data_IF_562900454464
#
_entry.id   IF_562900454464
#
_cell.length_a   1.000
_cell.length_b   1.000
_cell.length_c   1.000
_cell.angle_alpha   90.00
_cell.angle_beta   90.00
_cell.angle_gamma   90.00
#
_symmetry.space_group_name_H-M   'P 1'
#
loop_
_entity.id
_entity.type
_entity.pdbx_description
1 polymer ?
#
# COMPACT_ATOMS: atom_id res chain seq x y z
N UNK A 1 -14.68 18.98 10.69
CA UNK A 1 -14.15 17.61 10.36
C UNK A 1 -12.97 17.61 10.62
N UNK A 2 -12.12 16.64 12.08
CA UNK A 2 -11.14 16.59 12.15
C UNK A 2 -10.37 15.25 11.61
N UNK A 3 -9.49 15.45 11.01
CA UNK A 3 -9.14 14.30 10.59
C UNK A 3 -8.08 12.75 11.21
N UNK A 4 -8.45 12.12 11.69
CA UNK A 4 -7.74 11.44 12.78
C UNK A 4 -6.53 10.60 12.39
N UNK A 5 -5.95 11.50 11.28
CA UNK A 5 -5.09 10.28 10.77
C UNK A 5 -3.67 9.77 11.06
N UNK A 6 -2.96 9.90 12.02
CA UNK A 6 -1.60 9.55 13.16
C UNK A 6 -2.06 8.79 14.20
N UNK A 7 -2.95 9.03 14.91
CA UNK A 7 -3.37 7.88 16.21
C UNK A 7 -3.57 6.36 15.85
N UNK A 8 -4.38 6.08 14.52
CA UNK A 8 -4.28 4.82 14.05
C UNK A 8 -3.37 4.21 13.19
N UNK A 9 -2.10 5.15 13.35
CA UNK A 9 -0.99 4.65 12.66
C UNK A 9 -0.30 2.97 13.30
N UNK A 10 -0.54 2.93 14.87
CA UNK A 10 0.41 2.29 15.52
C UNK A 10 0.39 0.64 15.01
N UNK A 11 -0.97 0.68 14.67
CA UNK A 11 -1.47 -0.95 14.82
C UNK A 11 -2.16 -1.54 13.18
N UNK A 12 -2.50 -0.01 12.35
CA UNK A 12 -2.97 -0.15 10.81
C UNK A 12 -2.19 -1.17 10.40
N UNK A 13 -0.58 -1.37 10.15
CA UNK A 13 0.44 -1.86 9.24
C UNK A 13 1.19 -3.15 10.40
N UNK A 14 0.09 -3.68 10.66
CA UNK A 14 -0.35 -4.74 11.57
C UNK A 14 -1.12 -6.08 11.36
N UNK A 15 -0.63 -7.41 10.86
CA UNK A 15 -1.62 -8.53 11.24
C UNK A 15 -1.89 -8.71 9.25
N UNK A 16 -2.93 -9.79 9.14
CA UNK A 16 -3.34 -9.78 7.52
C UNK A 16 -4.55 -9.06 7.21
N UNK A 17 -4.41 -8.92 6.30
CA UNK A 17 -5.79 -8.28 5.27
C UNK A 17 -6.03 -9.06 4.18
N UNK A 18 -7.38 -9.27 3.51
CA UNK A 18 -7.70 -9.29 2.64
C UNK A 18 -7.57 -7.81 1.44
N UNK A 19 -6.94 -8.07 0.27
CA UNK A 19 -7.44 -6.91 -0.68
C UNK A 19 -7.77 -7.37 -1.54
N UNK A 20 -8.56 -6.28 -2.52
CA UNK A 20 -8.67 -6.05 -3.69
C UNK A 20 -8.06 -4.75 -4.38
N UNK A 21 -7.58 -5.09 -5.55
CA UNK A 21 -7.04 -3.77 -6.28
C UNK A 21 -7.82 -3.93 -7.53
N UNK A 22 -8.01 -2.84 -8.19
CA UNK A 22 -8.49 -2.10 -9.17
C UNK A 22 -7.34 -2.01 -10.14
N UNK A 23 -7.07 -2.18 -11.04
CA UNK A 23 -5.84 -1.51 -12.24
C UNK A 23 -6.62 -1.01 -13.35
N UNK A 24 -6.44 0.13 -13.63
CA UNK A 24 -6.99 0.60 -15.23
C UNK A 24 -6.42 -0.09 -16.45
N UNK A 25 -5.12 -0.04 -16.42
CA UNK A 25 -4.43 -0.47 -17.79
C UNK A 25 -3.56 -1.36 -17.80
N UNK A 26 -3.94 -2.56 -17.61
CA UNK A 26 -5.25 -3.31 -18.77
C UNK A 26 -5.94 -3.46 -17.53
N UNK A 27 -7.00 -3.10 -17.91
CA UNK A 27 -8.61 -3.25 -16.40
C UNK A 27 -8.94 -4.56 -16.34
N UNK A 28 -8.38 -4.86 -14.99
CA UNK A 28 -8.28 -5.85 -13.75
C UNK A 28 -8.54 -5.95 -12.65
N UNK A 29 -8.64 -6.66 -12.07
CA UNK A 29 -9.23 -6.80 -10.55
C UNK A 29 -8.16 -8.01 -9.87
N UNK A 30 -7.52 -7.64 -9.05
CA UNK A 30 -6.47 -8.31 -8.42
C UNK A 30 -7.17 -9.07 -6.92
N UNK A 31 -6.95 -9.83 -6.19
CA UNK A 31 -7.73 -10.30 -5.04
C UNK A 31 -6.35 -11.02 -4.60
N UNK A 32 -6.36 -11.00 -3.16
CA UNK A 32 -5.62 -12.40 -2.47
C UNK A 32 -5.54 -11.19 -0.69
N UNK A 33 -4.15 -11.54 -0.06
CA UNK A 33 -4.17 -11.56 1.13
C UNK A 33 -2.46 -10.57 1.42
N UNK A 34 -2.59 -9.90 2.02
CA UNK A 34 -1.49 -9.18 2.45
C UNK A 34 -1.58 -8.89 4.11
N UNK A 35 0.03 -9.46 4.17
CA UNK A 35 0.47 -9.59 5.56
C UNK A 35 1.72 -8.78 6.31
N UNK A 36 1.27 -7.67 6.91
CA UNK A 36 2.50 -7.17 8.01
C UNK A 36 2.96 -7.24 9.44
N UNK A 37 4.09 -7.55 9.27
CA UNK A 37 4.79 -8.70 10.24
C UNK A 37 5.89 -7.15 10.97
N UNK A 38 5.41 -6.61 11.98
CA UNK A 38 6.21 -5.68 12.95
C UNK A 38 7.46 -6.97 13.47
N UNK A 39 8.74 -6.30 12.83
CA UNK A 39 10.00 -7.06 13.60
C UNK A 39 10.49 -6.21 14.98
N UNK A 40 10.67 -4.59 14.68
CA UNK A 40 10.40 -3.72 16.32
C UNK A 40 9.68 -2.42 15.98
N UNK A 41 10.09 -1.67 16.71
CA UNK A 41 8.83 -0.03 16.70
C UNK A 41 8.96 0.56 15.52
N UNK A 42 9.50 0.60 14.97
CA UNK A 42 10.26 1.33 13.70
C UNK A 42 9.90 0.69 12.49
N UNK A 43 9.95 -0.97 12.13
CA UNK A 43 9.58 -1.49 10.91
C UNK A 43 8.93 -2.66 10.74
N UNK A 44 8.48 -2.76 9.98
CA UNK A 44 7.18 -3.45 9.25
C UNK A 44 7.46 -4.49 7.74
N UNK A 45 7.40 -5.70 8.26
CA UNK A 45 7.97 -6.60 6.41
C UNK A 45 6.74 -6.51 5.81
N UNK A 46 6.40 -6.28 5.15
CA UNK A 46 5.24 -6.59 3.93
C UNK A 46 5.39 -7.78 3.18
N UNK A 47 4.57 -8.24 2.86
CA UNK A 47 4.00 -9.55 1.89
C UNK A 47 2.93 -9.32 1.28
N UNK A 48 2.60 -9.67 -0.38
CA UNK A 48 1.34 -10.10 -0.52
C UNK A 48 1.24 -11.34 -1.58
N UNK A 49 0.06 -12.06 -2.01
CA UNK A 49 0.46 -12.99 -2.83
C UNK A 49 -1.40 -12.51 -3.33
N UNK A 50 -1.53 -12.23 -4.95
CA UNK A 50 -2.76 -12.19 -5.18
C UNK A 50 -2.90 -12.91 -6.20
N UNK A 51 -4.36 -12.78 -6.79
CA UNK A 51 -4.68 -13.84 -8.00
C UNK A 51 -5.50 -12.74 -9.03
N UNK A 52 -5.50 -12.97 -10.17
CA UNK A 52 -6.24 -12.07 -10.98
C UNK A 52 -6.27 -12.93 -12.13
N UNK A 53 -7.12 -12.38 -13.11
CA UNK A 53 -7.10 -13.43 -14.54
C UNK A 53 -7.06 -12.46 -15.63
N UNK A 54 -6.46 -12.53 -16.51
CA UNK A 54 -6.75 -11.64 -17.80
C UNK A 54 -6.09 -12.72 -19.17
N UNK A 55 -7.35 -12.38 -19.81
CA UNK A 55 -7.49 -13.05 -21.29
C UNK A 55 -7.88 -14.57 -21.11
N UNK A 56 -8.92 -14.92 -19.74
CA UNK A 56 -9.15 -16.11 -19.52
C UNK A 56 -8.02 -16.73 -18.60
N UNK A 57 -7.37 -16.14 -18.38
CA UNK A 57 -5.89 -17.28 -17.68
C UNK A 57 -5.75 -16.32 -16.20
N UNK A 58 -5.55 -17.60 -15.57
CA UNK A 58 -5.40 -16.83 -14.07
C UNK A 58 -3.53 -16.94 -13.60
N UNK A 59 -3.78 -15.89 -12.87
CA UNK A 59 -1.99 -15.85 -12.89
C UNK A 59 -2.05 -15.70 -11.18
N UNK A 60 -0.83 -15.42 -10.91
CA UNK A 60 -0.62 -15.06 -8.93
C UNK A 60 0.81 -13.82 -9.48
N UNK A 61 0.42 -12.75 -8.36
CA UNK A 61 1.47 -12.15 -8.20
C UNK A 61 1.93 -11.60 -6.73
N UNK A 62 3.35 -11.92 -6.86
CA UNK A 62 3.82 -11.53 -5.41
C UNK A 62 4.23 -10.12 -5.13
N UNK A 63 4.61 -9.67 -3.71
CA UNK A 63 5.23 -8.37 -3.10
C UNK A 63 5.84 -8.58 -2.06
N UNK A 64 6.87 -7.88 -1.79
CA UNK A 64 7.74 -7.71 -0.77
C UNK A 64 8.19 -6.31 -0.81
N UNK A 65 8.10 -6.00 0.77
CA UNK A 65 8.06 -4.34 0.90
C UNK A 65 8.77 -4.07 2.40
N UNK A 66 9.39 -3.28 2.52
CA UNK A 66 9.82 -3.36 4.00
C UNK A 66 9.30 -1.67 4.33
N UNK A 67 8.45 -1.14 5.24
CA UNK A 67 8.14 -0.60 5.56
C UNK A 67 9.09 0.23 7.04
N UNK A 68 9.64 1.40 7.18
CA UNK A 68 10.42 1.82 7.89
C UNK A 68 9.25 2.94 8.18
N UNK A 69 9.33 3.04 9.80
CA UNK A 69 8.25 4.28 10.48
C UNK A 69 9.13 5.19 10.86
N UNK A 70 9.25 6.25 11.20
CA UNK A 70 10.00 7.14 12.05
C UNK A 70 8.71 8.12 13.05
N UNK A 71 9.74 9.04 13.74
CA UNK A 71 8.72 10.00 13.65
C UNK A 71 7.80 11.15 13.03
N UNK A 72 8.67 11.50 12.06
CA UNK A 72 8.12 12.04 11.01
C UNK A 72 8.15 11.63 9.66
N UNK A 73 8.48 10.97 9.03
CA UNK A 73 8.58 10.12 8.33
C UNK A 73 8.17 8.33 7.88
N UNK A 74 7.46 8.05 6.93
CA UNK A 74 7.08 6.50 6.91
C UNK A 74 8.18 6.16 5.23
N UNK A 75 9.16 5.03 5.18
CA UNK A 75 10.17 4.81 3.89
C UNK A 75 9.10 4.09 3.74
N UNK A 76 9.12 3.40 2.21
CA UNK A 76 9.51 2.50 1.89
C UNK A 76 10.00 2.00 0.84
N UNK A 77 10.84 0.38 1.37
CA UNK A 77 11.55 -0.07 0.22
C UNK A 77 11.21 -1.34 0.18
N UNK A 78 12.02 -1.81 -1.12
CA UNK A 78 11.52 -2.62 -2.09
C UNK A 78 12.40 -4.04 -0.97
N UNK A 79 12.36 -5.04 -1.77
CA UNK A 79 12.92 -6.91 -1.48
C UNK A 79 14.72 -6.27 -1.54
N UNK A 80 14.89 -5.50 -1.69
CA UNK A 80 16.31 -4.98 -1.85
C UNK A 80 16.93 -3.91 -1.04
N UNK A 81 16.23 -3.54 -0.82
CA UNK A 81 16.38 -2.11 0.67
C UNK A 81 15.85 -1.18 -0.19
N UNK A 82 15.66 -1.03 -1.52
CA UNK A 82 15.93 0.67 -2.52
C UNK A 82 14.65 1.35 -1.71
N UNK A 83 14.60 2.52 -1.23
CA UNK A 83 13.98 3.10 -1.16
C UNK A 83 12.82 3.24 -2.41
N UNK A 84 11.43 2.92 -2.24
CA UNK A 84 10.67 3.42 -3.18
C UNK A 84 9.95 4.84 -2.57
N UNK A 85 9.40 4.78 -1.76
CA UNK A 85 8.42 5.89 -1.36
C UNK A 85 9.23 6.29 -0.17
N UNK A 86 8.77 7.80 -0.06
CA UNK A 86 9.06 8.65 1.44
C UNK A 86 7.60 9.06 1.73
N UNK A 87 7.13 9.57 2.50
CA UNK A 87 5.81 9.90 3.21
C UNK A 87 6.28 10.45 4.03
N UNK A 88 5.90 12.65 4.56
CA UNK A 88 6.10 13.27 5.36
C UNK A 88 4.44 12.74 6.38
N UNK A 89 5.04 12.37 7.36
CA UNK A 89 4.14 12.28 8.96
C UNK A 89 4.25 13.25 9.66
N UNK A 90 4.68 14.40 9.62
CA UNK A 90 5.03 15.53 10.79
C UNK A 90 4.22 15.99 11.41
N UNK A 91 2.71 15.76 10.80
CA UNK A 91 1.65 16.51 11.39
C UNK A 91 -0.13 15.62 11.33
N UNK A 92 -0.58 15.53 12.20
CA UNK A 92 -1.83 14.71 12.76
C UNK A 92 -2.48 14.53 11.38
N UNK A 93 -2.51 15.48 10.59
CA UNK A 93 -3.65 15.88 9.64
C UNK A 93 -3.18 15.41 7.86
N UNK A 94 -1.32 15.30 8.08
CA UNK A 94 -0.50 14.91 6.76
C UNK A 94 -1.23 13.85 6.06
N UNK A 95 -1.93 14.31 4.92
CA UNK A 95 -1.68 13.13 4.24
C UNK A 95 -1.02 12.03 3.41
N UNK A 96 -0.81 11.18 3.42
CA UNK A 96 -0.08 10.24 2.85
C UNK A 96 0.45 10.70 1.40
N UNK A 97 0.72 11.10 0.85
CA UNK A 97 0.78 11.63 0.02
C UNK A 97 2.45 11.58 -0.77
N UNK A 98 2.83 11.28 -1.91
CA UNK A 98 4.26 10.94 -2.35
C UNK A 98 4.01 11.31 -3.55
N UNK A 99 4.67 12.08 -4.05
CA UNK A 99 4.95 12.38 -5.99
C UNK A 99 6.37 12.61 -6.44
N UNK A 100 6.46 11.73 -6.85
CA UNK A 100 8.15 12.02 -7.98
C UNK A 100 8.11 11.30 -9.72
N UNK A 101 9.14 11.72 -10.09
CA UNK A 101 9.23 11.48 -11.37
C UNK A 101 10.30 10.29 -11.24
N UNK A 102 10.15 9.10 -12.00
CA UNK A 102 10.87 7.85 -12.15
C UNK A 102 11.29 7.78 -13.57
N UNK A 103 12.39 8.41 -14.48
CA UNK A 103 12.51 8.11 -15.73
C UNK A 103 12.02 9.05 -16.02
N UNK A 104 10.60 8.77 -16.95
CA UNK A 104 9.67 9.92 -18.04
C UNK A 104 8.47 9.32 -17.45
N UNK A 105 8.08 9.04 -16.10
CA UNK A 105 6.89 8.56 -15.66
C UNK A 105 6.73 9.19 -14.44
N UNK A 106 5.78 10.36 -14.59
CA UNK A 106 5.13 10.98 -13.45
C UNK A 106 4.08 9.57 -12.32
N UNK A 107 4.76 9.60 -11.19
CA UNK A 107 3.97 8.80 -9.98
C UNK A 107 3.62 9.57 -8.87
N UNK A 108 2.25 9.46 -9.19
CA UNK A 108 1.31 9.72 -7.83
C UNK A 108 1.21 8.37 -6.72
N UNK A 109 1.15 9.00 -5.53
CA UNK A 109 0.57 7.66 -4.71
C UNK A 109 0.03 8.35 -3.26
N UNK A 110 -0.71 7.40 -3.12
CA UNK A 110 -1.63 8.09 -1.72
C UNK A 110 -1.84 7.11 -0.90
N UNK A 111 -1.76 7.11 0.27
CA UNK A 111 -2.28 6.27 1.39
C UNK A 111 -3.13 6.47 2.33
N UNK A 112 -4.79 6.29 2.06
CA UNK A 112 -5.72 6.66 3.28
C UNK A 112 -5.98 5.56 4.43
N UNK A 113 -5.22 5.99 5.59
CA UNK A 113 -5.91 5.12 6.55
C UNK A 113 -7.38 5.68 7.36
N UNK A 114 -8.27 4.92 6.98
CA UNK A 114 -9.67 4.84 7.21
C UNK A 114 -9.58 4.45 8.65
N UNK A 115 -9.01 3.37 9.16
CA UNK A 115 -9.30 2.61 10.41
C UNK A 115 -7.26 1.91 10.90
N UNK A 116 -7.30 1.21 12.18
CA UNK A 116 -6.84 -0.03 12.34
C UNK A 116 -7.03 -1.06 11.02
N UNK A 117 -8.35 -1.18 10.54
CA UNK A 117 -9.11 -2.36 10.10
C UNK A 117 -8.82 -2.37 8.19
N UNK A 118 -8.91 -0.97 8.31
CA UNK A 118 -9.50 -0.44 6.38
C UNK A 118 -8.26 0.67 6.61
N UNK A 119 -7.97 0.31 5.09
CA UNK A 119 -6.96 1.15 4.22
C UNK A 119 -7.00 1.44 2.95
N UNK A 120 -6.70 2.38 1.94
CA UNK A 120 -6.59 2.50 0.57
C UNK A 120 -5.44 3.09 0.34
N UNK A 121 -4.75 2.35 -0.49
CA UNK A 121 -3.46 2.64 -1.63
C UNK A 121 -4.18 3.17 -2.99
N UNK A 122 -3.50 4.55 -3.39
CA UNK A 122 -3.71 4.66 -4.64
C UNK A 122 -2.73 4.99 -5.21
N UNK A 123 -2.29 4.38 -6.51
CA UNK A 123 -1.11 5.05 -7.64
C UNK A 123 -1.94 5.27 -8.50
N UNK A 124 -1.51 7.13 -9.10
CA UNK A 124 -1.35 6.94 -10.48
C UNK A 124 -0.28 7.10 -11.20
N UNK A 125 0.30 7.02 -12.53
CA UNK A 125 1.29 6.23 -13.09
C UNK A 125 0.94 7.37 -14.47
N UNK A 126 1.96 8.44 -15.47
CA UNK A 126 1.48 8.85 -16.49
C UNK A 126 3.18 9.20 -16.93
N UNK A 127 3.13 8.56 -17.95
CA UNK A 127 4.30 9.01 -19.10
C UNK A 127 4.03 8.04 -20.59
N UNK A 128 5.39 8.46 -21.30
CA UNK A 128 4.60 7.70 -22.49
C UNK A 128 4.54 6.44 -23.34
N UNK A 129 4.96 5.59 -21.69
CA UNK A 129 4.27 4.41 -22.05
C UNK A 129 3.93 3.72 -21.03
N UNK A 130 3.04 4.67 -20.36
CA UNK A 130 2.53 4.30 -19.09
C UNK A 130 0.99 5.25 -18.51
N UNK A 131 -0.36 4.06 -18.23
CA UNK A 131 -0.94 5.59 -18.38
C UNK A 131 -2.08 4.74 -17.43
N UNK A 132 -2.01 4.32 -16.45
CA UNK A 132 -2.53 3.50 -15.66
C UNK A 132 -2.67 3.86 -14.26
N UNK A 133 -4.18 3.72 -13.28
CA UNK A 133 -3.99 3.96 -12.21
C UNK A 133 -4.20 2.70 -11.50
N UNK A 134 -3.93 2.74 -10.05
CA UNK A 134 -4.10 1.62 -9.60
C UNK A 134 -4.91 1.92 -7.96
N UNK A 135 -6.05 0.95 -7.60
CA UNK A 135 -6.20 1.44 -6.34
C UNK A 135 -6.23 0.10 -5.40
N UNK A 136 -5.89 0.09 -4.62
CA UNK A 136 -6.05 -0.80 -3.29
C UNK A 136 -6.18 -0.95 -2.26
N UNK A 137 -8.17 -1.40 -1.30
CA UNK A 137 -8.65 -1.65 -0.58
C UNK A 137 -8.18 -2.92 0.39
N UNK A 138 -7.38 -2.77 1.39
CA UNK A 138 -7.05 -3.21 1.93
C UNK A 138 -8.35 -3.26 3.57
N UNK A 139 -8.38 -5.26 3.69
CA UNK A 139 -9.30 -5.09 5.03
C UNK A 139 -8.76 -6.33 5.85
N UNK A 140 -8.81 -5.68 6.95
CA UNK A 140 -8.22 -6.61 8.21
C UNK A 140 -9.27 -8.49 8.07
N UNK A 141 -8.40 -9.20 8.50
CA UNK A 141 -9.03 -10.03 8.54
C UNK A 141 -9.68 -10.57 9.55
N UNK A 142 -11.09 -10.56 9.54
CA UNK A 142 -11.36 -10.96 11.38
C UNK A 142 -11.10 -12.15 11.63
N UNK A 143 -10.52 -12.22 12.65
CA UNK A 143 -10.09 -13.81 13.57
C UNK A 143 -11.43 -14.07 14.15
N UNK A 144 -11.83 -15.28 13.34
CA UNK A 144 -13.35 -16.23 13.60
C UNK A 144 -11.85 -16.81 14.83
N UNK A 145 -11.98 -16.57 16.19
CA UNK A 145 -12.01 -18.17 17.19
C UNK A 145 -13.36 -19.10 16.84
N UNK A 146 -12.86 -19.98 16.26
CA UNK A 146 -13.95 -21.00 16.31
C UNK A 146 -13.68 -21.56 17.91
#
# INVERSE_FOLDING_TARGET
MENTQLHLRENTFQGSFNFKRIVSDPELIVTGTAIFIKHDNNKVQYREEGHYTLNGTEYVCYQQQTFLLTTDTLIIQNNIGKTLHIFNVDNKNTKLQNTHICKNDHYVIDINIQSNDCFITSYSVKGPKKNYSMMTTYKRMSHNFL
#
